data_IF_821456869444
#
_entry.id   IF_821456869444
#
_cell.length_a   1.000
_cell.length_b   1.000
_cell.length_c   1.000
_cell.angle_alpha   90.00
_cell.angle_beta   90.00
_cell.angle_gamma   90.00
#
_symmetry.space_group_name_H-M   'P 1'
#
loop_
_entity.id
_entity.type
_entity.pdbx_description
1 polymer ?
#
# COMPACT_ATOMS: atom_id res chain seq x y z
N UNK A 1 -0.58 3.80 -10.25
CA UNK A 1 1.14 4.51 -10.28
C UNK A 1 2.03 3.01 -10.01
N UNK A 2 2.79 2.40 -10.73
CA UNK A 2 3.37 1.40 -10.24
C UNK A 2 4.59 0.98 -9.26
N UNK A 3 4.35 0.79 -7.67
CA UNK A 3 5.29 1.13 -6.75
C UNK A 3 6.43 0.44 -6.52
N UNK A 4 6.52 -0.62 -7.13
CA UNK A 4 7.25 -2.12 -7.27
C UNK A 4 7.94 -1.88 -8.32
N UNK A 5 9.10 -1.45 -8.78
CA UNK A 5 10.07 -1.22 -9.64
C UNK A 5 10.42 -2.12 -10.40
N UNK A 6 10.25 -3.53 -9.90
CA UNK A 6 11.28 -4.74 -10.30
C UNK A 6 9.71 -5.57 -10.85
N UNK A 7 10.19 -5.90 -12.17
CA UNK A 7 9.21 -7.19 -12.80
C UNK A 7 9.34 -8.51 -12.11
N UNK A 8 8.70 -9.01 -12.77
CA UNK A 8 8.61 -10.73 -12.81
C UNK A 8 9.76 -11.14 -13.09
N UNK A 9 10.65 -10.92 -14.31
CA UNK A 9 12.17 -11.35 -14.64
C UNK A 9 12.88 -11.00 -13.72
N UNK A 10 12.82 -9.86 -13.08
CA UNK A 10 13.77 -9.51 -12.02
C UNK A 10 14.11 -10.08 -10.92
N UNK A 11 12.72 -10.70 -10.26
CA UNK A 11 12.74 -11.37 -9.03
C UNK A 11 13.07 -12.39 -9.43
N UNK A 12 12.71 -13.13 -10.40
CA UNK A 12 13.44 -14.40 -11.05
C UNK A 12 15.11 -14.98 -10.63
N UNK A 13 15.49 -13.61 -11.69
CA UNK A 13 17.17 -13.45 -11.73
C UNK A 13 17.90 -13.25 -9.89
N UNK A 14 17.04 -12.12 -9.13
CA UNK A 14 17.68 -12.25 -7.90
C UNK A 14 17.02 -14.02 -6.80
N UNK A 15 16.06 -13.80 -7.15
CA UNK A 15 15.87 -15.85 -6.34
C UNK A 15 16.99 -17.05 -7.11
N UNK A 16 17.20 -16.65 -8.18
CA UNK A 16 18.26 -17.44 -8.71
C UNK A 16 19.98 -17.28 -8.50
N UNK A 17 20.08 -15.87 -8.50
CA UNK A 17 21.35 -15.86 -8.10
C UNK A 17 21.62 -16.55 -6.42
N UNK A 18 20.56 -16.24 -5.50
CA UNK A 18 20.76 -16.07 -3.89
C UNK A 18 20.11 -17.74 -3.63
N UNK A 19 20.13 -18.71 -4.71
CA UNK A 19 19.95 -20.12 -4.69
C UNK A 19 18.67 -20.22 -3.79
N UNK A 20 17.63 -19.56 -3.88
CA UNK A 20 16.34 -20.38 -3.52
C UNK A 20 14.95 -20.59 -4.35
N UNK A 21 14.26 -21.23 -4.23
CA UNK A 21 13.10 -21.13 -5.76
C UNK A 21 12.17 -20.55 -5.36
N UNK A 22 11.52 -19.63 -4.66
CA UNK A 22 10.56 -19.39 -3.86
C UNK A 22 10.36 -18.10 -3.02
N UNK A 23 10.21 -16.86 -2.75
CA UNK A 23 9.76 -16.16 -2.30
C UNK A 23 9.78 -16.35 -0.65
N UNK A 24 8.78 -17.53 -0.13
CA UNK A 24 8.50 -18.23 1.01
C UNK A 24 9.82 -18.34 1.41
N UNK A 25 10.89 -18.79 0.88
CA UNK A 25 11.82 -19.66 1.39
C UNK A 25 12.93 -18.32 2.49
N UNK A 26 12.72 -16.77 1.49
CA UNK A 26 13.26 -15.71 2.49
C UNK A 26 12.83 -15.93 3.99
N UNK A 27 11.75 -16.17 4.03
CA UNK A 27 11.30 -15.90 5.14
C UNK A 27 11.18 -17.17 6.38
N UNK A 28 12.48 -18.10 5.85
CA UNK A 28 12.26 -19.45 6.71
C UNK A 28 12.50 -18.94 8.17
N UNK A 29 13.17 -17.97 8.31
CA UNK A 29 13.69 -17.79 9.71
C UNK A 29 12.82 -17.35 10.55
N UNK A 30 11.47 -17.13 10.04
CA UNK A 30 10.47 -16.64 10.95
C UNK A 30 9.19 -17.92 11.43
N UNK A 31 9.27 -18.15 12.70
CA UNK A 31 8.22 -18.95 13.00
C UNK A 31 7.05 -19.51 12.44
N UNK A 32 6.45 -20.49 11.81
CA UNK A 32 5.22 -20.58 11.14
C UNK A 32 3.90 -19.94 11.86
N UNK A 33 3.66 -19.92 13.70
CA UNK A 33 2.96 -19.85 14.10
C UNK A 33 2.81 -18.31 14.01
N UNK A 34 4.03 -16.72 13.59
CA UNK A 34 3.78 -16.08 13.52
C UNK A 34 3.30 -15.22 12.47
N UNK A 35 3.67 -16.40 10.75
CA UNK A 35 3.16 -15.68 9.93
C UNK A 35 1.82 -15.86 9.62
N UNK A 36 0.89 -14.97 9.18
CA UNK A 36 -0.35 -14.94 8.83
C UNK A 36 -1.04 -15.46 8.25
N UNK A 37 -1.99 -16.77 7.70
CA UNK A 37 -2.18 -17.73 7.25
C UNK A 37 -3.43 -16.94 6.64
N UNK A 38 -3.70 -15.76 6.13
CA UNK A 38 -4.46 -15.40 5.31
C UNK A 38 -3.97 -13.74 5.19
N UNK A 39 -4.19 -12.90 4.24
CA UNK A 39 -3.84 -11.60 4.13
C UNK A 39 -4.92 -10.94 5.41
N UNK A 40 -4.08 -9.74 5.84
CA UNK A 40 -4.94 -8.49 6.47
C UNK A 40 -6.31 -8.61 6.11
N UNK A 41 -7.15 -8.06 6.49
CA UNK A 41 -8.70 -7.80 7.07
C UNK A 41 -8.66 -6.48 6.50
N UNK A 42 -8.02 -6.32 4.93
CA UNK A 42 -8.17 -5.05 4.59
C UNK A 42 -8.65 -5.02 3.05
N UNK A 43 -9.46 -3.56 2.32
CA UNK A 43 -10.04 -3.70 1.11
C UNK A 43 -8.63 -3.91 0.25
N UNK A 44 -9.22 -4.65 -1.26
CA UNK A 44 -7.83 -4.83 -1.82
C UNK A 44 -7.78 -3.42 -2.61
N UNK A 45 -6.49 -3.72 -2.90
CA UNK A 45 -6.03 -2.37 -3.74
C UNK A 45 -6.82 -2.12 -4.93
N UNK A 46 -6.68 -0.58 -4.65
CA UNK A 46 -7.79 -0.02 -5.96
C UNK A 46 -6.53 0.77 -7.30
N UNK A 47 -7.39 1.42 -7.94
CA UNK A 47 -6.49 2.32 -9.29
C UNK A 47 -6.65 3.31 -8.30
N UNK A 48 -5.12 4.37 -9.08
CA UNK A 48 -4.54 5.16 -8.35
C UNK A 48 -5.86 5.93 -8.48
N UNK A 49 -6.75 6.48 -9.75
CA UNK A 49 -8.04 7.05 -10.00
C UNK A 49 -8.84 6.94 -8.99
N UNK A 50 -9.14 5.48 -8.77
CA UNK A 50 -10.06 5.31 -7.50
C UNK A 50 -10.33 5.32 -6.14
N UNK A 51 -8.77 5.58 -5.75
CA UNK A 51 -7.94 5.81 -4.36
C UNK A 51 -8.28 7.73 -4.80
N UNK A 52 -7.81 8.34 -5.88
CA UNK A 52 -8.19 9.62 -5.73
C UNK A 52 -9.19 10.37 -5.36
N UNK A 53 -10.13 9.48 -6.17
CA UNK A 53 -11.73 9.94 -5.87
C UNK A 53 -12.55 9.53 -4.89
N UNK A 54 -12.19 8.80 -4.22
CA UNK A 54 -12.16 8.18 -2.69
C UNK A 54 -11.92 8.99 -1.62
N UNK A 55 -11.17 9.29 -1.96
CA UNK A 55 -10.43 10.57 -0.81
C UNK A 55 -10.52 12.07 -1.43
N UNK A 56 -11.10 12.40 -2.21
CA UNK A 56 -11.64 13.55 -2.44
C UNK A 56 -13.13 13.70 -2.23
N UNK A 57 -13.65 12.82 -2.36
CA UNK A 57 -15.33 12.67 -2.03
C UNK A 57 -15.23 12.78 -0.24
N UNK A 58 -14.08 11.90 0.45
CA UNK A 58 -14.21 12.03 1.88
C UNK A 58 -13.55 13.47 2.23
N UNK A 59 -12.63 14.04 1.89
CA UNK A 59 -12.55 15.36 1.93
C UNK A 59 -13.28 16.83 1.61
N UNK A 60 -14.14 15.90 0.37
CA UNK A 60 -15.31 16.86 0.46
C UNK A 60 -16.74 17.17 1.57
N UNK A 61 -16.54 16.51 2.18
CA UNK A 61 -17.18 16.16 3.80
C UNK A 61 -16.61 17.68 4.42
N UNK A 62 -15.58 17.75 4.49
CA UNK A 62 -15.43 18.77 5.70
C UNK A 62 -15.56 20.23 5.01
N UNK A 63 -15.68 21.45 5.78
CA UNK A 63 -15.96 22.58 5.34
C UNK A 63 -14.22 23.33 5.30
N UNK A 64 -13.06 23.14 4.04
CA UNK A 64 -11.83 24.17 4.19
C UNK A 64 -12.18 25.53 4.90
N UNK A 65 -11.39 25.91 5.72
CA UNK A 65 -10.91 27.40 5.84
C UNK A 65 -11.02 28.44 4.72
N UNK A 66 -10.30 27.98 3.55
CA UNK A 66 -10.77 29.12 2.33
C UNK A 66 -12.09 28.75 1.65
N UNK A 67 -13.15 27.98 1.92
CA UNK A 67 -14.12 27.60 0.79
C UNK A 67 -15.91 28.16 1.64
N UNK A 68 -15.15 28.91 3.31
CA UNK A 68 -16.54 30.24 3.72
C UNK A 68 -15.30 31.03 4.18
N UNK A 69 -15.86 31.48 4.48
CA UNK A 69 -15.87 33.91 5.48
C UNK A 69 -14.77 32.67 6.96
N UNK A 70 -13.33 32.46 6.98
CA UNK A 70 -13.11 32.14 8.13
C UNK A 70 -12.30 32.85 9.30
N UNK A 71 -12.52 33.28 9.89
CA UNK A 71 -11.97 34.34 10.70
C UNK A 71 -11.53 34.06 12.25
N UNK A 72 -11.31 32.56 12.59
CA UNK A 72 -10.87 32.20 13.89
C UNK A 72 -9.66 32.36 14.86
N UNK A 73 -8.30 33.07 13.38
CA UNK A 73 -7.02 33.55 14.06
C UNK A 73 -6.75 32.53 15.11
N UNK A 74 -6.00 33.15 16.24
CA UNK A 74 -5.58 31.93 17.27
C UNK A 74 -3.86 31.14 16.52
N UNK A 75 -3.63 31.53 15.51
CA UNK A 75 -2.29 31.32 14.84
C UNK A 75 -2.43 29.51 14.15
#
# INVERSE_FOLDING_TARGET
MRYLPLEDADRQHMLKQIGVATIDELFAAVPPDKLLATPPDLPNAQSELDVERQLSRLAARNVSAGSVPFFCGAG
#
